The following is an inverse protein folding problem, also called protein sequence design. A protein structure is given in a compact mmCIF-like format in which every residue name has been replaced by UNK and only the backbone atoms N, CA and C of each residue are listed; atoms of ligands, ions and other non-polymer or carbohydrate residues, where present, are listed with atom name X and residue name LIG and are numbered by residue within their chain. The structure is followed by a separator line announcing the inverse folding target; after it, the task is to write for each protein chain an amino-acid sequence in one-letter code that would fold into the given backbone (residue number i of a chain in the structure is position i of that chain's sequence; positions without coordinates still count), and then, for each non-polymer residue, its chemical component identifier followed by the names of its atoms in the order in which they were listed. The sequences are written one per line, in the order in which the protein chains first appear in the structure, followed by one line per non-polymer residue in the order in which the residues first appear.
data_IF_247828938414
#
_entry.id   IF_247828938414
#
_cell.length_a   1.000
_cell.length_b   1.000
_cell.length_c   1.000
_cell.angle_alpha   90.00
_cell.angle_beta   90.00
_cell.angle_gamma   90.00
#
_symmetry.space_group_name_H-M   'P 1'
#
loop_
_entity.id
_entity.type
_entity.pdbx_description
1 polymer ?
#
# COMPACT_ATOMS: atom_id res chain seq x y z
N UNK A 1 14.71 -33.59 -14.59
CA UNK A 1 14.46 -34.52 -14.23
C UNK A 1 13.30 -34.49 -12.98
N UNK A 2 13.16 -33.38 -12.17
CA UNK A 2 11.96 -33.14 -11.29
C UNK A 2 10.72 -32.77 -12.21
N UNK A 3 11.16 -31.68 -13.22
CA UNK A 3 9.87 -31.75 -14.09
C UNK A 3 8.96 -32.81 -14.75
N UNK A 4 10.16 -33.82 -15.53
CA UNK A 4 9.31 -35.00 -15.77
C UNK A 4 8.95 -36.51 -14.79
N UNK A 5 8.88 -35.74 -13.34
CA UNK A 5 8.28 -36.59 -12.32
C UNK A 5 7.11 -35.93 -11.77
N UNK A 6 7.22 -34.45 -12.35
CA UNK A 6 5.93 -34.11 -11.33
C UNK A 6 5.98 -33.06 -10.53
N UNK A 7 7.45 -33.22 -9.92
CA UNK A 7 7.62 -32.50 -8.54
C UNK A 7 7.92 -31.02 -8.39
N UNK A 8 7.52 -30.29 -7.62
CA UNK A 8 7.83 -29.03 -7.76
C UNK A 8 7.43 -28.80 -6.01
N UNK A 9 9.01 -28.41 -5.58
CA UNK A 9 8.82 -27.87 -4.22
C UNK A 9 9.49 -26.77 -3.81
N UNK A 10 8.51 -25.89 -3.19
CA UNK A 10 9.45 -24.43 -2.82
C UNK A 10 8.87 -24.76 -1.39
N UNK A 11 10.40 -23.86 -0.82
CA UNK A 11 10.18 -24.27 0.84
C UNK A 11 10.78 -22.21 1.48
N UNK A 12 9.64 -21.98 1.61
CA UNK A 12 10.12 -20.62 2.61
C UNK A 12 10.22 -20.80 3.62
N UNK A 13 10.90 -19.68 4.52
CA UNK A 13 10.95 -19.95 5.82
C UNK A 13 11.10 -18.52 6.18
N UNK A 14 9.73 -17.88 6.61
CA UNK A 14 9.45 -16.80 6.85
C UNK A 14 9.77 -16.31 8.80
N UNK A 15 9.59 -17.17 9.25
CA UNK A 15 10.42 -17.02 10.79
C UNK A 15 10.83 -17.97 11.41
N UNK A 16 12.26 -17.84 12.23
CA UNK A 16 12.47 -18.72 13.72
C UNK A 16 12.36 -18.14 14.62
N UNK A 17 11.68 -19.50 15.47
CA UNK A 17 11.74 -19.02 16.44
C UNK A 17 12.19 -19.89 17.56
N UNK A 18 13.13 -19.66 18.75
CA UNK A 18 13.84 -20.16 19.55
C UNK A 18 13.58 -19.71 21.06
N UNK A 19 12.73 -20.72 21.90
CA UNK A 19 11.80 -19.94 22.78
C UNK A 19 12.88 -19.96 24.21
N UNK A 20 13.42 -21.31 24.29
CA UNK A 20 14.39 -21.53 25.50
C UNK A 20 16.11 -20.06 25.21
N UNK A 21 15.95 -19.25 24.62
CA UNK A 21 17.22 -18.30 24.01
C UNK A 21 16.19 -16.72 23.82
N UNK A 22 14.89 -17.21 23.61
CA UNK A 22 14.53 -15.56 23.61
C UNK A 22 14.36 -15.17 22.25
N UNK A 23 14.39 -16.54 21.17
CA UNK A 23 14.72 -15.71 19.66
C UNK A 23 13.64 -15.39 18.76
N UNK A 24 13.04 -14.48 18.19
CA UNK A 24 12.11 -14.21 17.60
C UNK A 24 12.44 -13.48 16.14
N UNK A 25 12.57 -14.27 15.30
CA UNK A 25 13.14 -13.21 14.03
C UNK A 25 12.33 -13.28 13.12
N UNK A 26 11.94 -12.83 12.34
CA UNK A 26 10.77 -12.89 10.90
C UNK A 26 11.66 -12.66 9.79
N UNK A 27 11.73 -13.59 8.62
CA UNK A 27 12.61 -12.80 7.35
C UNK A 27 11.70 -12.00 6.66
N UNK A 28 11.96 -10.94 6.06
CA UNK A 28 11.80 -10.41 5.17
C UNK A 28 10.09 -8.85 5.37
N UNK A 29 10.19 -9.20 6.86
CA UNK A 29 9.21 -8.09 7.14
C UNK A 29 9.85 -6.71 6.53
N UNK A 30 10.75 -6.64 6.80
CA UNK A 30 11.53 -5.26 6.84
C UNK A 30 11.46 -4.80 5.11
N UNK A 31 10.56 -3.75 4.68
CA UNK A 31 10.65 -2.55 3.89
C UNK A 31 11.57 -1.97 4.26
N UNK A 32 12.91 -1.65 3.45
CA UNK A 32 14.14 -0.33 4.03
C UNK A 32 13.49 0.71 4.01
N UNK A 33 12.81 1.13 2.73
CA UNK A 33 12.64 2.50 2.68
C UNK A 33 11.03 2.70 3.76
N UNK A 34 10.51 1.98 3.89
CA UNK A 34 9.57 1.87 4.84
C UNK A 34 10.05 2.06 6.43
N UNK A 35 11.14 1.56 6.53
CA UNK A 35 11.50 1.30 8.28
C UNK A 35 12.07 3.17 8.32
N UNK A 36 13.11 3.65 7.52
CA UNK A 36 13.97 5.04 7.17
C UNK A 36 12.82 5.91 7.00
N UNK A 37 11.88 5.72 6.02
CA UNK A 37 10.32 6.39 6.36
C UNK A 37 9.87 6.57 7.87
N UNK A 38 10.01 5.61 8.68
CA UNK A 38 8.98 5.42 9.94
C UNK A 38 10.65 5.55 11.46
N UNK A 39 11.12 6.43 10.22
CA UNK A 39 12.06 6.38 11.63
C UNK A 39 12.08 8.00 12.50
N UNK A 40 12.35 7.72 13.17
CA UNK A 40 11.60 8.64 14.44
C UNK A 40 10.20 8.84 14.72
N UNK A 41 8.99 8.12 14.20
CA UNK A 41 7.78 8.20 14.23
C UNK A 41 7.08 7.23 15.30
N UNK A 42 6.90 8.05 16.49
CA UNK A 42 6.02 7.42 17.53
C UNK A 42 4.78 6.72 17.04
N UNK A 43 5.02 5.53 17.18
CA UNK A 43 4.49 4.46 16.45
C UNK A 43 2.72 4.52 17.36
N UNK A 44 3.05 4.45 18.88
CA UNK A 44 1.87 4.49 19.39
C UNK A 44 1.60 5.71 19.20
N UNK A 45 1.56 6.59 19.03
CA UNK A 45 0.67 7.83 18.96
C UNK A 45 0.28 7.71 17.72
N UNK A 46 0.78 7.43 16.70
CA UNK A 46 0.01 7.15 15.63
C UNK A 46 -0.75 6.21 14.56
N UNK A 47 -0.49 4.89 15.77
CA UNK A 47 -1.52 3.67 15.34
C UNK A 47 -2.98 4.37 16.23
N UNK A 48 -2.50 5.21 17.36
CA UNK A 48 -3.95 5.67 18.06
C UNK A 48 -4.42 7.08 17.39
N UNK A 49 -4.07 7.65 16.32
CA UNK A 49 -4.31 8.40 15.42
C UNK A 49 -5.12 7.48 14.16
N UNK A 50 -4.36 6.92 13.95
CA UNK A 50 -5.42 6.45 12.76
C UNK A 50 -6.62 5.48 13.37
N UNK A 51 -6.77 5.05 14.78
CA UNK A 51 -7.59 4.18 14.91
C UNK A 51 -8.38 4.72 15.28
N UNK A 52 -8.57 6.42 15.63
CA UNK A 52 -9.39 7.17 15.30
C UNK A 52 -9.84 7.71 14.43
N UNK A 53 -9.79 7.93 13.28
CA UNK A 53 -9.84 8.05 11.97
C UNK A 53 -10.30 6.89 11.87
N UNK A 54 -10.22 5.94 11.74
CA UNK A 54 -11.25 4.42 11.65
C UNK A 54 -12.05 4.52 11.93
N UNK A 55 -12.66 4.98 13.15
CA UNK A 55 -14.09 4.78 13.61
C UNK A 55 -15.02 5.89 12.69
N UNK A 56 -14.43 6.33 12.01
CA UNK A 56 -15.74 7.20 11.50
C UNK A 56 -16.00 6.94 9.96
N UNK A 57 -16.09 7.48 8.94
CA UNK A 57 -16.87 7.68 7.50
C UNK A 57 -15.50 7.27 6.73
N UNK A 58 -14.39 7.55 6.80
CA UNK A 58 -13.49 7.06 6.38
C UNK A 58 -13.18 6.35 6.65
N UNK A 59 -13.19 5.33 7.60
CA UNK A 59 -12.46 4.28 8.27
C UNK A 59 -13.00 3.11 7.68
N UNK A 60 -13.66 2.41 7.12
CA UNK A 60 -13.80 1.35 5.98
C UNK A 60 -13.04 1.65 4.78
N UNK A 61 -12.75 2.87 4.05
CA UNK A 61 -11.88 3.15 2.81
C UNK A 61 -10.17 3.34 3.71
N UNK A 62 -9.97 3.94 4.39
CA UNK A 62 -8.53 4.19 5.30
C UNK A 62 -8.47 2.10 5.67
N UNK A 63 -9.08 1.42 6.35
CA UNK A 63 -8.71 0.17 6.63
C UNK A 63 -8.36 -0.83 5.16
N UNK A 64 -9.34 -0.69 4.34
CA UNK A 64 -9.15 -1.00 2.68
C UNK A 64 -7.67 -0.70 2.15
N UNK A 65 -7.36 0.76 2.42
CA UNK A 65 -5.92 1.52 1.93
C UNK A 65 -4.90 0.67 2.37
N UNK A 66 -5.13 0.69 3.95
CA UNK A 66 -4.04 -0.13 4.63
C UNK A 66 -3.74 -1.66 4.44
N UNK A 67 -4.92 -2.28 4.01
CA UNK A 67 -4.92 -3.85 3.63
C UNK A 67 -4.14 -3.97 2.63
N UNK A 68 -4.41 -3.02 1.30
CA UNK A 68 -3.98 -2.95 0.16
C UNK A 68 -2.44 -2.91 0.11
N UNK A 69 -1.81 -1.53 1.01
CA UNK A 69 -0.32 -1.40 1.48
C UNK A 69 0.32 -2.53 1.75
N UNK A 70 -0.42 -3.17 2.92
CA UNK A 70 -0.13 -4.77 3.10
C UNK A 70 0.14 -5.89 2.38
N UNK A 71 -0.39 -5.61 1.84
CA UNK A 71 -0.64 -6.51 -0.10
C UNK A 71 0.46 -5.82 -0.93
N UNK A 72 0.65 -5.05 -0.93
CA UNK A 72 1.98 -4.22 -1.86
C UNK A 72 3.10 -5.20 -1.27
N UNK A 73 3.39 -5.23 -0.12
CA UNK A 73 4.08 -5.35 1.03
C UNK A 73 4.60 -6.74 0.73
N UNK A 74 3.28 -7.75 0.56
CA UNK A 74 3.70 -9.28 0.71
C UNK A 74 3.97 -9.38 -0.68
N UNK A 75 3.53 -8.70 -1.52
CA UNK A 75 3.55 -9.36 -3.33
C UNK A 75 4.48 -8.33 -4.34
N UNK A 76 5.70 -8.80 -4.03
CA UNK A 76 6.89 -7.97 -5.16
C UNK A 76 6.25 -7.44 -6.25
N UNK A 77 5.63 -8.54 -6.71
CA UNK A 77 5.45 -8.44 -8.46
C UNK A 77 4.14 -7.48 -8.22
N UNK A 78 3.42 -7.67 -7.80
CA UNK A 78 2.07 -6.61 -7.56
C UNK A 78 1.88 -5.45 -6.68
N UNK A 79 3.25 -4.89 -6.75
CA UNK A 79 3.20 -3.60 -5.63
C UNK A 79 2.61 -2.59 -6.30
N UNK A 80 2.48 -2.06 -7.65
CA UNK A 80 2.22 -1.20 -8.36
C UNK A 80 0.61 -1.51 -8.10
N UNK A 81 -0.10 -2.44 -8.03
CA UNK A 81 -1.58 -2.76 -8.39
C UNK A 81 -1.93 -2.59 -6.97
N UNK A 82 -1.51 -2.75 -5.54
CA UNK A 82 -1.74 -2.36 -4.80
C UNK A 82 -1.81 -1.48 -4.24
N UNK A 83 -0.82 -0.84 -4.46
CA UNK A 83 -0.27 0.82 -4.32
C UNK A 83 -1.83 1.32 -4.60
N UNK A 84 -1.97 1.42 -5.99
CA UNK A 84 -3.01 1.99 -6.81
C UNK A 84 -4.66 1.71 -6.25
N UNK A 85 -4.54 0.25 -5.82
CA UNK A 85 -6.15 0.53 -4.90
C UNK A 85 -6.14 0.72 -3.88
N UNK A 86 -5.12 1.01 -3.01
CA UNK A 86 -4.96 1.65 -1.82
C UNK A 86 -5.52 3.02 -2.19
N UNK A 87 -4.82 3.89 -3.14
CA UNK A 87 -5.29 5.15 -3.70
C UNK A 87 -6.62 5.20 -4.12
N UNK A 88 -7.08 4.04 -4.91
CA UNK A 88 -8.73 3.85 -5.34
C UNK A 88 -9.56 4.19 -3.84
N UNK A 89 -9.22 3.44 -2.72
CA UNK A 89 -9.95 2.97 -1.69
C UNK A 89 -10.00 4.70 -0.98
N UNK A 90 -9.05 5.30 -1.47
CA UNK A 90 -9.17 6.91 -0.68
C UNK A 90 -9.47 7.57 -1.55
N UNK A 91 -9.83 7.60 -2.90
CA UNK A 91 -10.72 8.47 -3.68
C UNK A 91 -12.08 8.07 -3.53
N UNK A 92 -12.37 6.99 -3.16
CA UNK A 92 -13.74 6.32 -3.33
C UNK A 92 -14.34 7.02 -1.56
N UNK A 93 -13.32 7.49 -0.66
CA UNK A 93 -13.73 8.37 0.33
C UNK A 93 -14.01 9.78 -0.15
N UNK A 94 -13.30 10.07 -1.19
CA UNK A 94 -13.31 11.34 -1.32
C UNK A 94 -15.22 11.83 -2.31
N UNK A 95 -15.42 10.41 -2.68
CA UNK A 95 -16.33 10.36 -3.60
C UNK A 95 -17.79 10.44 -2.74
N UNK A 96 -17.37 9.26 -1.72
CA UNK A 96 -18.76 9.33 -0.39
C UNK A 96 -18.72 11.44 0.12
N UNK A 97 -17.59 11.07 0.48
CA UNK A 97 -17.43 12.09 1.73
C UNK A 97 -18.07 14.03 1.03
N UNK A 98 -17.82 13.57 -0.21
CA UNK A 98 -17.98 15.01 -0.75
C UNK A 98 -19.26 14.80 -1.84
N UNK A 99 -20.42 13.78 -1.96
CA UNK A 99 -21.09 13.51 -2.82
C UNK A 99 -21.05 13.94 -3.96
N UNK A 100 -19.77 12.85 -4.56
CA UNK A 100 -19.14 12.85 -6.08
C UNK A 100 -19.70 11.87 -6.42
N UNK A 101 -20.63 11.17 -6.52
CA UNK A 101 -21.34 9.81 -7.14
C UNK A 101 -21.59 10.28 -8.31
N UNK A 102 -21.73 11.02 -8.89
CA UNK A 102 -22.01 11.31 -10.42
C UNK A 102 -21.03 12.08 -10.93
N UNK A 103 -20.19 12.49 -10.34
CA UNK A 103 -18.85 13.51 -10.82
C UNK A 103 -17.90 12.11 -11.43
N UNK A 104 -17.02 12.70 -12.54
CA UNK A 104 -16.18 12.24 -13.39
C UNK A 104 -15.28 11.63 -12.31
N UNK A 105 -14.27 10.50 -12.96
CA UNK A 105 -13.14 10.04 -11.41
C UNK A 105 -12.40 10.72 -11.89
N UNK A 106 -11.86 12.01 -13.14
CA UNK A 106 -10.96 12.77 -12.78
C UNK A 106 -11.56 13.94 -11.71
N UNK A 107 -12.53 14.21 -11.83
CA UNK A 107 -12.64 14.81 -10.47
C UNK A 107 -12.18 14.07 -9.10
N UNK A 108 -13.01 13.06 -9.13
CA UNK A 108 -12.91 12.48 -7.63
C UNK A 108 -11.35 12.58 -7.18
N UNK A 109 -10.09 12.06 -8.54
CA UNK A 109 -9.05 13.01 -7.87
C UNK A 109 -8.46 13.63 -7.80
N UNK A 110 -9.01 14.87 -8.53
CA UNK A 110 -8.79 15.84 -8.89
C UNK A 110 -9.12 16.62 -6.97
N UNK A 111 -10.18 16.12 -6.35
CA UNK A 111 -10.64 16.54 -5.22
C UNK A 111 -9.30 15.44 -4.07
N UNK A 112 -9.21 14.60 -4.37
CA UNK A 112 -8.46 13.81 -3.17
C UNK A 112 -6.96 14.76 -3.25
N UNK A 113 -6.63 15.42 -4.34
CA UNK A 113 -5.48 16.22 -4.60
C UNK A 113 -5.68 17.65 -4.04
N UNK A 114 -6.65 18.36 -3.73
CA UNK A 114 -7.55 18.97 -3.26
C UNK A 114 -6.73 19.04 -1.32
N UNK A 115 -7.06 17.54 -1.33
CA UNK A 115 -6.69 17.55 0.32
C UNK A 115 -5.13 17.13 0.70
N UNK A 116 -4.86 16.42 -0.52
CA UNK A 116 -3.09 16.22 -0.11
C UNK A 116 -2.33 17.01 -0.51
N UNK A 117 -2.39 18.01 -1.58
CA UNK A 117 -1.61 18.73 -2.31
C UNK A 117 -0.52 17.66 -3.64
N UNK A 118 -1.16 16.36 -3.78
CA UNK A 118 -0.78 15.80 -4.68
C UNK A 118 -1.67 16.10 -5.64
N UNK A 119 -1.12 15.79 -6.84
CA UNK A 119 -2.12 15.73 -8.43
C UNK A 119 -2.04 14.38 -9.06
N UNK A 120 -2.80 14.84 -9.92
CA UNK A 120 -3.10 13.67 -11.09
C UNK A 120 -1.94 12.54 -11.58
N UNK A 121 -0.76 13.61 -12.44
CA UNK A 121 0.85 13.10 -12.09
C UNK A 121 1.25 12.14 -11.65
N UNK A 122 0.88 12.83 -10.07
CA UNK A 122 2.22 12.16 -8.81
C UNK A 122 1.00 10.73 -8.63
N UNK A 123 -0.11 10.06 -9.27
CA UNK A 123 -0.79 9.13 -9.47
C UNK A 123 -0.41 8.82 -10.66
N UNK A 124 -0.33 8.92 -11.74
CA UNK A 124 -0.33 8.56 -13.13
C UNK A 124 0.41 7.34 -13.47
N UNK A 125 1.64 7.33 -12.57
CA UNK A 125 2.89 6.62 -13.28
C UNK A 125 2.53 4.92 -11.89
N UNK A 126 1.94 5.42 -10.84
CA UNK A 126 1.26 4.16 -9.99
C UNK A 126 0.21 3.56 -10.69
N UNK A 127 -0.39 4.73 -11.63
CA UNK A 127 -1.42 3.65 -12.47
C UNK A 127 -1.31 3.33 -13.45
N UNK A 128 -0.22 3.67 -14.25
CA UNK A 128 -0.11 2.57 -15.58
C UNK A 128 0.75 1.38 -15.28
N UNK A 129 1.51 1.77 -14.51
CA UNK A 129 2.32 0.26 -14.12
C UNK A 129 1.29 -0.45 -13.44
N UNK A 130 0.29 -0.30 -12.78
CA UNK A 130 -0.90 -1.37 -12.24
C UNK A 130 -1.70 -1.82 -13.03
N UNK A 131 -2.01 -1.63 -14.53
CA UNK A 131 -2.53 -1.71 -15.60
C UNK A 131 -2.45 -3.18 -15.76
N UNK A 132 -0.68 -3.20 -16.60
CA UNK A 132 -0.58 -4.85 -16.99
C UNK A 132 -1.05 -5.90 -16.58
N UNK A 133 -0.96 -5.43 -14.87
CA UNK A 133 -0.45 -6.56 -13.73
C UNK A 133 -1.82 -7.32 -13.50
N UNK A 134 -3.05 -5.89 -13.59
CA UNK A 134 -4.87 -6.48 -13.60
C UNK A 134 -4.92 -7.16 -15.07
N UNK A 135 -3.83 -7.42 -15.91
CA UNK A 135 -4.71 -8.45 -16.93
C UNK A 135 -3.84 -9.61 -16.91
N UNK A 136 -2.85 -9.90 -16.10
CA UNK A 136 -2.08 -11.11 -15.53
C UNK A 136 -0.91 -10.76 -16.49
N UNK A 137 -0.45 -9.79 -17.26
CA UNK A 137 1.46 -9.18 -17.56
C UNK A 137 2.33 -9.30 -16.29
N UNK A 138 3.35 -10.27 -15.99
CA UNK A 138 4.14 -9.97 -15.07
C UNK A 138 5.04 -8.67 -15.49
N UNK A 139 5.01 -7.90 -14.84
CA UNK A 139 5.70 -6.64 -14.82
C UNK A 139 6.79 -6.72 -13.50
N UNK A 140 8.10 -7.00 -13.82
CA UNK A 140 9.24 -6.99 -12.95
C UNK A 140 9.88 -5.58 -12.37
N UNK A 141 9.30 -5.27 -11.37
CA UNK A 141 9.87 -3.78 -10.94
C UNK A 141 11.28 -4.32 -10.25
N UNK A 142 11.98 -3.45 -10.49
CA UNK A 142 13.20 -3.33 -9.61
C UNK A 142 12.88 -2.34 -7.69
N UNK A 143 13.95 -3.40 -7.14
CA UNK A 143 13.46 -2.32 -6.04
C UNK A 143 13.33 -1.44 -5.44
N UNK A 144 14.73 -0.39 -6.61
CA UNK A 144 14.51 0.87 -6.12
C UNK A 144 12.68 1.44 -6.72
N UNK A 145 12.58 1.06 -7.53
CA UNK A 145 11.08 1.37 -8.06
C UNK A 145 10.11 0.85 -7.08
N UNK A 146 9.79 -0.52 -6.86
CA UNK A 146 9.22 -0.40 -5.41
C UNK A 146 9.12 0.26 -4.49
N UNK A 147 10.34 0.67 -4.11
CA UNK A 147 10.63 1.85 -2.64
C UNK A 147 9.97 3.42 -3.73
N UNK A 148 10.16 3.96 -4.81
CA UNK A 148 9.51 4.91 -4.88
C UNK A 148 7.73 5.02 -5.49
N UNK A 149 7.35 4.16 -5.73
CA UNK A 149 5.81 3.80 -5.58
C UNK A 149 5.35 3.97 -3.98
N UNK A 150 6.47 2.94 -3.45
CA UNK A 150 5.79 2.67 -1.82
C UNK A 150 5.63 4.64 -0.80
N UNK A 151 6.76 4.70 -1.36
CA UNK A 151 7.02 6.25 -0.57
C UNK A 151 6.42 7.29 -1.35
N UNK A 152 5.50 7.49 -2.39
CA UNK A 152 4.96 8.59 -2.78
C UNK A 152 3.39 7.54 -2.36
N UNK A 153 3.19 6.98 -2.61
CA UNK A 153 1.68 6.08 -1.91
C UNK A 153 1.48 6.94 -0.80
N UNK A 154 2.72 6.29 0.27
CA UNK A 154 2.84 6.61 1.46
C UNK A 154 2.45 7.96 1.72
N UNK A 155 3.30 9.25 1.41
CA UNK A 155 3.31 10.33 1.50
C UNK A 155 1.23 10.63 0.92
N UNK A 156 0.80 10.23 0.07
CA UNK A 156 -0.23 10.83 -0.03
C UNK A 156 -1.17 10.25 1.25
N UNK A 157 -1.38 8.79 1.40
CA UNK A 157 -1.81 8.29 2.52
C UNK A 157 -1.19 9.28 3.80
N UNK A 158 -0.61 9.30 4.34
CA UNK A 158 0.06 10.52 5.14
C UNK A 158 -0.86 11.54 5.09
N UNK A 159 -0.83 12.20 4.10
CA UNK A 159 -1.48 13.48 3.89
C UNK A 159 -2.96 13.69 3.94
N UNK A 160 -3.67 12.47 3.61
CA UNK A 160 -4.90 12.00 4.22
C UNK A 160 -5.10 12.00 5.56
N UNK A 161 -4.14 11.13 6.54
CA UNK A 161 -4.86 10.48 7.88
C UNK A 161 -4.35 12.04 8.24
N UNK A 162 -3.64 12.92 7.95
CA UNK A 162 -3.62 14.32 8.55
C UNK A 162 -4.72 15.06 8.51
N UNK A 163 -4.99 15.46 7.46
CA UNK A 163 -6.06 16.74 6.89
C UNK A 163 -7.65 16.00 7.17
N UNK A 164 -7.32 14.81 7.23
CA UNK A 164 -9.39 14.18 7.02
C UNK A 164 -10.15 14.52 8.48
#
# INVERSE_FOLDING_TARGET
MASLRGYAYDVEISQVLHSALGIDYVYGIAIPCLEERSAGVDLAKRAQEIRRKAEGELGIYLMRCLNDLIMAMKHPHDTAFHCQRALESLRHNCKKRFNLETASERDQWRKLGEITGFNEHDVVEIRELSKPVRHGDIVALSSEKRAQLFLKTWAIVDAVIDNA
#
